data_IF_966844441581
#
_entry.id   IF_966844441581
#
_cell.length_a   1.000
_cell.length_b   1.000
_cell.length_c   1.000
_cell.angle_alpha   90.00
_cell.angle_beta   90.00
_cell.angle_gamma   90.00
#
_symmetry.space_group_name_H-M   'P 1'
#
loop_
_entity.id
_entity.type
_entity.pdbx_description
1 polymer ?
#
# COMPACT_ATOMS: atom_id res chain seq x y z
N UNK A 1 -3.77 9.58 -23.82
CA UNK A 1 -2.84 10.44 -23.65
C UNK A 1 -2.65 9.78 -21.96
N UNK A 2 -1.36 9.24 -22.29
CA UNK A 2 -0.11 9.00 -21.13
C UNK A 2 0.35 10.03 -20.58
N UNK A 3 0.49 10.37 -19.20
CA UNK A 3 1.82 10.74 -18.65
C UNK A 3 1.80 9.83 -17.03
N UNK A 4 3.39 10.48 -16.81
CA UNK A 4 3.93 10.40 -15.20
C UNK A 4 3.21 10.89 -13.90
N UNK A 5 2.72 11.00 -12.84
CA UNK A 5 3.14 11.63 -11.79
C UNK A 5 4.41 10.98 -11.11
N UNK A 6 5.10 11.79 -10.73
CA UNK A 6 6.34 11.67 -9.49
C UNK A 6 6.57 12.41 -8.91
N UNK A 7 7.82 12.05 -8.12
CA UNK A 7 7.62 12.78 -6.90
C UNK A 7 6.54 13.32 -5.79
N UNK A 8 5.70 11.86 -5.62
CA UNK A 8 5.00 11.94 -4.41
C UNK A 8 5.89 12.38 -3.09
N UNK A 9 5.38 12.69 -1.84
CA UNK A 9 5.56 13.07 -0.41
C UNK A 9 5.78 11.58 -0.09
N UNK A 10 7.06 11.57 0.94
CA UNK A 10 7.66 10.13 1.16
C UNK A 10 6.28 9.27 2.19
N UNK A 11 6.09 11.21 3.25
CA UNK A 11 5.29 10.94 4.37
C UNK A 11 3.95 11.61 4.56
N UNK A 12 2.84 11.53 5.26
CA UNK A 12 2.27 12.14 5.30
C UNK A 12 1.71 12.43 6.68
N UNK A 13 0.98 13.38 7.51
CA UNK A 13 0.57 13.27 9.16
C UNK A 13 -0.55 12.98 9.24
N UNK A 14 -0.51 12.10 10.03
CA UNK A 14 -2.01 12.04 10.56
C UNK A 14 -2.76 12.36 12.06
N UNK A 15 -3.55 13.04 11.61
CA UNK A 15 -4.09 13.66 12.34
C UNK A 15 -4.69 12.46 14.14
N UNK A 16 -5.09 11.63 13.18
CA UNK A 16 -6.13 10.69 14.21
C UNK A 16 -5.03 9.51 14.85
N UNK A 17 -3.99 9.08 13.87
CA UNK A 17 -2.51 9.04 14.49
C UNK A 17 -1.86 9.85 15.52
N UNK A 18 -1.66 10.83 15.04
CA UNK A 18 -0.82 11.96 15.80
C UNK A 18 0.93 11.40 15.87
N UNK A 19 1.02 10.84 14.19
CA UNK A 19 2.20 10.64 13.88
C UNK A 19 2.37 10.78 12.34
N UNK A 20 3.58 10.51 11.93
CA UNK A 20 3.87 10.72 10.26
C UNK A 20 3.51 9.10 9.84
N UNK A 21 3.09 8.91 8.70
CA UNK A 21 2.50 7.55 8.09
C UNK A 21 3.26 7.51 6.85
N UNK A 22 3.55 6.42 6.29
CA UNK A 22 4.28 6.70 4.72
C UNK A 22 3.16 6.62 3.92
N UNK A 23 3.28 7.64 3.07
CA UNK A 23 2.42 7.71 2.23
C UNK A 23 1.83 6.46 0.88
N UNK A 24 2.58 5.41 0.63
CA UNK A 24 2.85 4.09 -0.09
C UNK A 24 3.13 3.04 0.65
N UNK A 25 4.17 3.14 1.59
CA UNK A 25 5.28 1.89 2.42
C UNK A 25 6.10 2.64 2.88
N UNK A 26 6.33 1.96 4.00
CA UNK A 26 7.58 1.61 4.65
C UNK A 26 9.13 1.50 3.73
N UNK A 27 8.87 0.72 3.10
CA UNK A 27 10.46 0.17 1.91
C UNK A 27 9.75 1.26 0.95
N UNK A 28 9.87 2.75 1.01
CA UNK A 28 10.03 3.14 -0.21
C UNK A 28 11.17 3.94 -0.46
N UNK A 29 12.10 4.24 -0.77
CA UNK A 29 13.15 5.05 -1.14
C UNK A 29 12.94 6.71 -1.27
N UNK A 30 13.19 7.95 -0.24
CA UNK A 30 13.44 9.00 -0.42
C UNK A 30 14.26 9.57 -1.89
N UNK A 31 13.79 10.49 -2.60
CA UNK A 31 14.80 11.27 -3.13
C UNK A 31 15.90 11.59 -1.98
N UNK A 32 17.25 11.63 -3.20
CA UNK A 32 18.78 12.05 -2.03
C UNK A 32 18.97 13.25 -1.62
N UNK A 33 18.40 14.28 -2.45
CA UNK A 33 18.58 15.61 -2.52
C UNK A 33 17.39 16.15 -0.89
N UNK A 34 16.50 15.33 -0.55
CA UNK A 34 15.55 15.64 0.39
C UNK A 34 16.22 14.94 1.90
N UNK A 35 16.94 13.81 1.85
CA UNK A 35 17.13 12.91 2.83
C UNK A 35 17.36 13.55 3.72
N UNK A 36 18.53 14.42 4.20
CA UNK A 36 18.71 15.41 4.90
C UNK A 36 17.78 16.08 5.97
N UNK A 37 16.55 16.34 4.97
CA UNK A 37 15.17 16.80 5.46
C UNK A 37 14.47 15.96 7.04
N UNK A 38 14.98 14.94 6.56
CA UNK A 38 14.10 13.62 7.37
C UNK A 38 13.74 13.94 8.99
N UNK A 39 14.75 14.43 9.76
CA UNK A 39 14.89 14.68 11.03
C UNK A 39 13.73 16.02 11.64
N UNK A 40 14.38 17.56 10.31
CA UNK A 40 13.86 18.09 10.69
C UNK A 40 12.44 19.07 10.32
N UNK A 41 11.91 18.34 9.02
CA UNK A 41 10.99 18.51 7.87
C UNK A 41 10.23 17.17 7.46
N UNK A 42 10.27 15.81 7.70
CA UNK A 42 9.95 14.71 7.55
C UNK A 42 8.58 14.96 6.12
N UNK A 43 7.60 15.84 6.68
CA UNK A 43 6.21 16.15 5.65
C UNK A 43 7.42 16.60 4.19
N UNK A 44 8.54 17.14 4.14
CA UNK A 44 8.79 17.99 2.97
C UNK A 44 9.83 16.86 2.12
N UNK A 45 9.93 15.85 3.03
CA UNK A 45 10.41 14.94 1.88
C UNK A 45 9.61 13.89 0.87
N UNK A 46 9.97 14.15 -0.54
CA UNK A 46 9.85 13.10 -1.42
C UNK A 46 10.44 11.85 -1.29
N UNK A 47 8.99 11.13 -2.32
CA UNK A 47 9.60 9.71 -2.69
C UNK A 47 10.23 9.77 -3.89
N UNK A 48 10.44 8.54 -4.57
CA UNK A 48 11.13 7.95 -5.42
C UNK A 48 10.23 6.95 -6.02
N UNK A 49 9.00 7.38 -6.06
CA UNK A 49 7.41 7.01 -6.02
C UNK A 49 6.79 7.19 -7.35
N UNK A 50 6.03 6.28 -8.16
CA UNK A 50 5.60 7.06 -9.30
C UNK A 50 4.79 6.21 -10.17
N UNK A 51 3.34 6.78 -10.48
CA UNK A 51 2.73 6.05 -10.91
C UNK A 51 2.12 6.58 -12.76
N UNK A 52 1.92 5.52 -13.47
CA UNK A 52 1.77 5.52 -14.93
C UNK A 52 0.14 6.13 -14.81
N UNK A 53 -0.35 7.33 -15.54
CA UNK A 53 -1.69 7.36 -15.98
C UNK A 53 -2.40 7.74 -17.18
N UNK A 54 -3.25 6.61 -17.75
CA UNK A 54 -3.78 6.73 -19.01
C UNK A 54 -5.08 7.75 -18.82
N UNK A 55 -5.43 8.81 -19.74
CA UNK A 55 -6.69 9.27 -19.90
C UNK A 55 -7.66 9.99 -18.47
N UNK A 56 -6.56 10.09 -17.45
CA UNK A 56 -7.23 10.53 -16.29
C UNK A 56 -7.60 9.46 -14.69
N UNK A 57 -6.95 8.40 -15.58
CA UNK A 57 -6.70 6.69 -15.05
C UNK A 57 -5.75 6.15 -14.62
N UNK A 58 -5.44 6.25 -12.96
CA UNK A 58 -3.82 5.25 -13.27
C UNK A 58 -4.21 3.74 -13.07
N UNK A 59 -3.84 3.86 -14.14
CA UNK A 59 -3.34 2.26 -14.59
C UNK A 59 -2.38 1.57 -14.00
N UNK A 60 -1.15 1.97 -13.32
CA UNK A 60 -0.40 1.25 -12.26
C UNK A 60 0.84 2.09 -11.23
N UNK A 61 1.43 1.96 -10.44
CA UNK A 61 2.55 2.23 -9.73
C UNK A 61 3.30 1.53 -9.43
N UNK A 62 4.42 2.39 -9.02
CA UNK A 62 5.70 1.67 -8.09
C UNK A 62 6.36 2.46 -7.34
N UNK A 63 7.58 2.34 -7.35
CA UNK A 63 8.90 2.72 -6.19
C UNK A 63 10.08 2.17 -6.46
N UNK A 64 11.26 2.84 -6.55
CA UNK A 64 12.50 2.47 -6.02
C UNK A 64 12.22 1.98 -4.57
N UNK A 65 12.60 1.27 -4.50
CA UNK A 65 12.83 0.25 -2.98
C UNK A 65 13.93 0.83 -2.20
N UNK A 66 13.56 0.99 -1.25
CA UNK A 66 15.21 1.27 -0.06
C UNK A 66 16.19 -0.21 0.19
N UNK A 67 17.59 -0.23 -0.38
CA UNK A 67 18.15 -1.34 -0.03
C UNK A 67 19.25 -1.35 0.97
N UNK A 68 19.52 0.22 1.29
CA UNK A 68 20.39 0.42 2.66
C UNK A 68 20.00 0.32 3.65
N UNK A 69 20.15 -0.35 4.64
CA UNK A 69 19.84 -0.47 5.88
C UNK A 69 19.86 0.55 7.23
N UNK A 70 20.72 1.29 6.96
CA UNK A 70 20.77 2.90 7.38
C UNK A 70 19.07 3.29 7.75
N UNK A 71 19.08 3.81 5.81
CA UNK A 71 18.06 4.35 5.59
C UNK A 71 16.83 3.71 5.80
N UNK A 72 16.43 2.32 5.88
CA UNK A 72 15.48 1.68 6.42
C UNK A 72 15.05 1.74 7.73
N UNK A 73 16.38 1.40 8.73
CA UNK A 73 16.40 1.55 10.09
C UNK A 73 15.62 3.21 10.41
N UNK A 74 16.20 3.91 9.95
CA UNK A 74 15.85 5.44 9.53
C UNK A 74 14.03 5.69 10.08
N UNK A 75 13.82 5.19 8.28
CA UNK A 75 11.95 5.32 7.85
C UNK A 75 11.40 4.44 9.09
N UNK A 76 11.27 3.87 9.73
CA UNK A 76 11.20 2.52 10.87
C UNK A 76 10.79 3.60 12.16
N UNK A 77 12.05 4.40 12.30
CA UNK A 77 12.22 4.98 13.49
C UNK A 77 11.40 6.19 13.22
N UNK A 78 11.07 6.90 12.13
CA UNK A 78 10.02 8.39 11.68
C UNK A 78 8.63 7.93 11.95
N UNK A 79 8.45 6.17 11.76
CA UNK A 79 7.35 6.07 11.34
C UNK A 79 6.79 5.95 13.01
N UNK A 80 7.31 5.71 14.05
CA UNK A 80 7.12 5.44 14.66
C UNK A 80 7.46 3.93 15.16
N UNK A 81 8.07 3.11 14.38
CA UNK A 81 8.41 1.81 14.93
C UNK A 81 9.60 1.54 15.54
N UNK A 82 9.81 1.08 16.67
CA UNK A 82 10.64 0.55 17.89
C UNK A 82 11.50 -0.59 17.11
N UNK A 83 12.82 -0.84 17.37
CA UNK A 83 13.71 -2.08 16.64
C UNK A 83 13.18 -3.31 16.80
N UNK A 84 12.73 -3.55 18.20
CA UNK A 84 11.82 -4.44 17.92
C UNK A 84 10.75 -5.26 17.63
N UNK A 85 9.72 -4.05 17.03
CA UNK A 85 9.17 -4.16 16.83
C UNK A 85 8.65 -4.16 15.02
N UNK A 86 9.36 -3.71 14.55
CA UNK A 86 10.51 -3.69 13.15
C UNK A 86 10.62 -5.22 12.97
N UNK A 87 11.44 -5.87 13.73
CA UNK A 87 11.94 -6.83 13.82
C UNK A 87 11.16 -8.22 13.59
N UNK A 88 9.98 -8.01 14.37
CA UNK A 88 8.93 -9.37 14.51
C UNK A 88 8.24 -9.34 13.36
N UNK A 89 8.07 -7.94 12.81
CA UNK A 89 7.24 -7.58 11.47
C UNK A 89 7.74 -8.26 10.25
N UNK A 90 8.89 -7.24 10.16
CA UNK A 90 9.82 -7.60 8.91
C UNK A 90 11.41 -8.14 9.30
N UNK A 91 11.11 -9.19 10.29
CA UNK A 91 12.87 -9.42 10.71
C UNK A 91 13.31 -10.29 9.34
N UNK A 92 12.67 -11.56 8.78
CA UNK A 92 12.55 -12.21 7.87
C UNK A 92 13.61 -11.14 6.29
N UNK A 93 12.99 -10.27 5.92
CA UNK A 93 13.88 -9.10 5.27
C UNK A 93 14.68 -8.09 5.78
N UNK A 94 14.76 -7.71 6.59
CA UNK A 94 15.91 -6.94 7.34
C UNK A 94 16.96 -8.01 7.49
N UNK A 95 17.06 -8.99 7.86
CA UNK A 95 17.89 -10.35 7.68
C UNK A 95 18.51 -10.62 6.55
N UNK A 96 17.70 -10.65 5.63
CA UNK A 96 18.15 -10.94 4.24
C UNK A 96 18.60 -9.60 3.82
N UNK A 97 18.49 -8.52 3.68
CA UNK A 97 19.43 -7.45 3.14
C UNK A 97 20.85 -7.64 4.11
N UNK A 98 21.21 -8.13 5.01
CA UNK A 98 22.38 -8.35 5.51
C UNK A 98 23.61 -9.28 4.48
N UNK A 99 22.90 -9.97 4.05
CA UNK A 99 23.63 -10.63 2.31
C UNK A 99 23.87 -10.21 1.37
N UNK A 100 23.19 -8.61 1.41
CA UNK A 100 23.47 -7.87 0.22
C UNK A 100 22.59 -7.61 -0.84
N UNK A 101 21.56 -6.86 -1.13
CA UNK A 101 20.62 -6.02 -1.30
C UNK A 101 20.99 -5.29 -2.76
N UNK A 102 20.76 -5.41 -3.81
CA UNK A 102 20.96 -4.99 -5.09
C UNK A 102 19.54 -3.58 -5.23
N UNK A 103 20.20 -2.23 -5.98
CA UNK A 103 19.06 -1.17 -5.76
C UNK A 103 18.02 -2.01 -7.34
N UNK A 104 16.92 -1.87 -6.51
CA UNK A 104 15.57 -2.54 -7.24
C UNK A 104 14.38 -1.52 -7.13
N UNK A 105 13.40 -1.61 -8.02
CA UNK A 105 12.29 -0.87 -8.30
C UNK A 105 10.94 -1.82 -9.26
N UNK A 106 10.04 -1.34 -8.95
CA UNK A 106 9.08 -2.17 -9.61
C UNK A 106 7.94 -1.47 -9.45
N UNK A 107 7.33 -1.91 -10.58
CA UNK A 107 5.93 -1.57 -11.34
C UNK A 107 4.87 -2.62 -11.51
N UNK A 108 3.72 -2.02 -11.19
CA UNK A 108 2.30 -2.69 -11.19
C UNK A 108 1.25 -2.27 -11.92
N UNK A 109 0.78 -3.27 -12.86
CA UNK A 109 -0.32 -2.47 -13.61
C UNK A 109 -1.67 -2.96 -13.15
N UNK A 110 -2.61 -2.21 -12.63
CA UNK A 110 -3.72 -2.64 -12.88
C UNK A 110 -4.61 -3.41 -13.83
N UNK A 111 -4.67 -4.57 -14.01
CA UNK A 111 -5.04 -5.58 -15.05
C UNK A 111 -6.89 -4.96 -15.93
N UNK A 112 -7.32 -5.21 -14.57
CA UNK A 112 -8.58 -4.31 -15.00
C UNK A 112 -8.70 -3.47 -15.67
N UNK A 113 -8.03 -2.49 -15.24
CA UNK A 113 -8.39 -1.36 -15.78
C UNK A 113 -7.72 -0.64 -16.87
N UNK A 114 -6.41 -1.59 -17.23
CA UNK A 114 -5.83 -1.98 -18.89
C UNK A 114 -7.08 -2.63 -19.64
N UNK A 115 -7.48 -3.59 -19.55
CA UNK A 115 -8.53 -4.24 -20.02
C UNK A 115 -9.78 -3.19 -20.72
N UNK A 116 -10.23 -2.11 -18.85
CA UNK A 116 -11.29 -1.55 -19.70
C UNK A 116 -11.15 -0.12 -19.91
N UNK A 117 -10.04 0.17 -20.28
CA UNK A 117 -9.42 1.42 -21.54
C UNK A 117 -9.15 0.71 -22.87
N UNK A 118 -8.43 -0.70 -23.43
CA UNK A 118 -8.45 -1.65 -24.45
C UNK A 118 -9.67 -1.63 -25.09
N UNK A 119 -11.11 -1.86 -23.88
CA UNK A 119 -12.16 -2.29 -24.93
C UNK A 119 -13.26 -0.68 -25.33
N UNK A 120 -12.58 0.52 -24.65
CA UNK A 120 -13.03 1.36 -24.09
C UNK A 120 -14.69 1.38 -23.81
N UNK A 121 -14.55 0.55 -22.33
CA UNK A 121 -15.85 0.58 -21.09
C UNK A 121 -15.48 2.01 -20.31
N UNK A 122 -16.80 2.44 -20.17
CA UNK A 122 -16.45 3.13 -18.79
C UNK A 122 -16.28 2.54 -17.34
N UNK A 123 -16.31 1.37 -17.10
CA UNK A 123 -16.27 1.02 -15.59
C UNK A 123 -15.53 -0.31 -15.69
N UNK A 124 -14.52 -0.63 -14.70
CA UNK A 124 -14.06 -1.56 -14.62
C UNK A 124 -15.04 -3.12 -14.19
N UNK A 125 -16.15 -2.66 -13.90
CA UNK A 125 -17.32 -3.42 -13.79
C UNK A 125 -17.85 -4.49 -14.98
N UNK A 126 -17.86 -3.88 -15.66
CA UNK A 126 -17.48 -4.34 -17.61
C UNK A 126 -16.59 -5.36 -17.89
N UNK A 127 -15.82 -5.24 -16.80
CA UNK A 127 -14.67 -6.51 -17.70
C UNK A 127 -14.18 -7.63 -16.62
N UNK A 128 -14.90 -7.44 -15.41
CA UNK A 128 -14.58 -8.13 -13.83
C UNK A 128 -15.84 -9.14 -14.26
N UNK A 129 -15.56 -10.41 -14.22
CA UNK A 129 -16.54 -11.61 -14.04
C UNK A 129 -17.70 -11.11 -12.99
N UNK A 130 -16.95 -11.31 -11.47
CA UNK A 130 -18.22 -10.95 -10.61
C UNK A 130 -17.82 -9.84 -9.31
N UNK A 131 -18.15 -8.73 -10.32
CA UNK A 131 -17.92 -6.96 -9.69
C UNK A 131 -18.56 -7.15 -8.57
N UNK A 132 -18.16 -6.26 -7.71
CA UNK A 132 -18.77 -5.61 -6.14
C UNK A 132 -19.10 -4.61 -6.40
N UNK A 133 -20.18 -4.85 -5.65
CA UNK A 133 -21.28 -3.17 -5.03
C UNK A 133 -20.24 -2.67 -4.04
N UNK A 134 -20.88 -1.26 -3.78
CA UNK A 134 -20.58 0.13 -3.07
C UNK A 134 -20.31 -0.75 -1.53
N UNK A 135 -20.68 -1.62 -1.07
CA UNK A 135 -20.59 -2.28 0.47
C UNK A 135 -20.12 -3.39 0.56
N UNK A 136 -19.23 -4.12 -0.87
CA UNK A 136 -18.09 -5.09 -1.39
C UNK A 136 -19.23 -6.12 -1.47
N UNK A 137 -20.43 -6.48 -1.22
CA UNK A 137 -21.21 -7.71 -1.65
C UNK A 137 -20.93 -7.47 -3.38
N UNK A 138 -21.06 -8.80 -3.42
CA UNK A 138 -21.55 -9.89 -4.94
C UNK A 138 -23.18 -10.19 -4.93
N UNK A 139 -23.40 -9.52 -6.03
CA UNK A 139 -25.11 -10.24 -6.59
C UNK A 139 -25.30 -10.77 -6.97
N UNK A 140 -24.59 -11.90 -8.17
CA UNK A 140 -23.99 -13.11 -7.94
C UNK A 140 -23.98 -14.13 -7.29
N UNK A 141 -23.60 -13.81 -6.57
CA UNK A 141 -22.73 -15.07 -5.80
C UNK A 141 -24.20 -14.85 -4.00
N UNK A 142 -24.26 -13.55 -3.98
CA UNK A 142 -25.00 -12.90 -2.94
C UNK A 142 -23.64 -12.88 -1.43
N UNK A 143 -22.44 -13.42 -1.80
CA UNK A 143 -21.50 -12.82 -0.77
C UNK A 143 -21.18 -11.23 -0.34
N UNK A 144 -21.20 -11.22 0.98
CA UNK A 144 -21.11 -12.53 2.11
C UNK A 144 -21.94 -13.08 2.81
N UNK A 145 -21.56 -14.07 3.13
CA UNK A 145 -22.81 -14.82 3.60
C UNK A 145 -22.64 -15.22 5.04
N UNK A 146 -23.67 -16.04 5.50
CA UNK A 146 -23.24 -16.45 6.90
C UNK A 146 -22.30 -17.68 7.02
N UNK A 147 -21.13 -17.83 7.99
CA UNK A 147 -20.52 -18.24 8.18
C UNK A 147 -20.99 -19.62 9.11
N UNK A 148 -20.96 -20.99 9.37
CA UNK A 148 -21.64 -22.10 9.79
C UNK A 148 -20.80 -21.64 11.36
N UNK A 149 -21.50 -22.12 12.30
CA UNK A 149 -21.02 -21.79 13.73
C UNK A 149 -20.08 -22.46 14.35
N UNK A 150 -20.14 -23.97 13.39
CA UNK A 150 -18.81 -25.11 13.93
C UNK A 150 -17.64 -23.94 12.95
N UNK A 151 -17.83 -23.48 12.21
CA UNK A 151 -16.51 -22.77 11.02
C UNK A 151 -15.66 -22.33 12.29
N UNK A 152 -16.36 -21.07 13.28
CA UNK A 152 -16.34 -20.32 13.67
C UNK A 152 -15.44 -20.93 14.82
N UNK A 153 -16.41 -22.12 15.60
CA UNK A 153 -16.04 -22.70 16.98
C UNK A 153 -14.60 -23.53 16.87
N UNK A 154 -14.38 -23.84 15.73
CA UNK A 154 -13.24 -24.23 15.38
C UNK A 154 -11.36 -23.09 15.00
N UNK A 155 -12.16 -21.86 14.45
CA UNK A 155 -10.96 -21.14 14.68
C UNK A 155 -11.02 -20.24 16.12
N UNK A 156 -11.86 -20.32 16.97
CA UNK A 156 -12.12 -19.48 18.11
C UNK A 156 -12.96 -18.39 18.15
N UNK A 157 -13.42 -18.10 17.22
CA UNK A 157 -14.04 -16.89 16.48
C UNK A 157 -15.35 -17.00 17.17
N UNK A 158 -15.85 -15.35 17.96
CA UNK A 158 -17.41 -15.66 18.40
C UNK A 158 -17.67 -14.66 17.12
N UNK A 159 -19.22 -14.31 17.24
CA UNK A 159 -19.54 -13.16 16.25
C UNK A 159 -20.25 -12.44 17.36
N UNK A 160 -19.58 -10.97 17.61
CA UNK A 160 -20.26 -10.04 17.99
C UNK A 160 -21.60 -9.69 18.28
N UNK A 161 -22.82 -9.70 18.91
CA UNK A 161 -24.23 -8.99 18.10
C UNK A 161 -24.08 -7.56 18.52
N UNK A 162 -24.37 -6.86 17.42
CA UNK A 162 -24.33 -5.57 17.53
C UNK A 162 -25.58 -5.47 17.71
N UNK A 163 -26.24 -4.94 18.90
CA UNK A 163 -27.62 -4.30 19.08
C UNK A 163 -27.20 -3.39 18.36
N UNK A 164 -28.83 -3.26 17.09
CA UNK A 164 -28.84 -1.76 16.41
C UNK A 164 -29.71 -1.14 17.85
N UNK A 165 -29.56 0.17 17.77
CA UNK A 165 -30.05 0.97 18.76
C UNK A 165 -30.38 2.00 17.77
#
# INVERSE_FOLDING_TARGET
NFLWVTEFPLLEWSDEENRFMAMHHPFTMPMEEDWDKIDSDPGSVRAKAYDIVLNGTELGGGSVRIHQDDIQEKMFEVLGFTKERAHEQFGFLLDAFKYGVPPHAGLAYGLDRLVMHMVHADSIRDVIAFPKVKDASCLMTQAPGIVDKKQLEELGLEVEEVSEE
#
